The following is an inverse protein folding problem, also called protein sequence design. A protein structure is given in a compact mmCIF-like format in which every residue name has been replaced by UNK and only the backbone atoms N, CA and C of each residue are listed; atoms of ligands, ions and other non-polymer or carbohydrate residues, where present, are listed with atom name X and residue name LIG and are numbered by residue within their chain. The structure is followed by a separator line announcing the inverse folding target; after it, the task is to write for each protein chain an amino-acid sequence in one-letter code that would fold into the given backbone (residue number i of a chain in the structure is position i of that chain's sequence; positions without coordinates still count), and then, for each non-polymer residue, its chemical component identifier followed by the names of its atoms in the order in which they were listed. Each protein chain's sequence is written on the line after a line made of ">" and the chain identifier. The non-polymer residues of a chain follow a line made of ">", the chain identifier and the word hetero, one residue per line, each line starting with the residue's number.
data_IF_478005781750
#
_entry.id   IF_478005781750
#
_cell.length_a   1.000
_cell.length_b   1.000
_cell.length_c   1.000
_cell.angle_alpha   90.00
_cell.angle_beta   90.00
_cell.angle_gamma   90.00
#
_symmetry.space_group_name_H-M   'P 1'
#
loop_
_entity.id
_entity.type
_entity.pdbx_description
1 polymer ?
#
# COMPACT_ATOMS: atom_id res chain seq x y z
N UNK A 1 2.11 10.45 56.43
CA UNK A 1 2.62 9.77 55.44
C UNK A 1 2.55 10.21 54.24
N UNK A 2 1.87 10.68 54.29
CA UNK A 2 1.44 11.87 52.70
C UNK A 2 2.63 12.82 52.43
N UNK A 3 3.29 13.34 53.50
CA UNK A 3 4.53 14.63 53.15
C UNK A 3 5.34 13.97 52.43
N UNK A 4 6.28 13.06 52.28
CA UNK A 4 7.01 12.44 51.76
C UNK A 4 6.65 11.88 50.28
N UNK A 5 5.54 11.84 49.38
CA UNK A 5 5.55 11.68 48.83
C UNK A 5 5.59 12.98 47.29
N UNK A 6 4.92 14.29 47.97
CA UNK A 6 5.22 15.23 47.33
C UNK A 6 6.38 15.96 47.40
N UNK A 7 7.60 15.58 47.99
CA UNK A 7 8.42 16.12 48.20
C UNK A 7 9.61 14.97 46.84
N UNK A 8 9.01 13.69 46.19
CA UNK A 8 9.44 13.31 45.42
C UNK A 8 8.89 13.68 43.84
N UNK A 9 7.64 14.11 44.02
CA UNK A 9 6.90 14.47 42.61
C UNK A 9 7.80 15.79 42.91
N UNK A 10 7.94 17.19 42.84
CA UNK A 10 8.53 18.03 42.70
C UNK A 10 10.16 18.17 42.33
N UNK A 11 10.92 17.45 42.97
CA UNK A 11 12.40 17.50 42.24
C UNK A 11 12.46 16.70 40.84
N UNK A 12 11.63 16.25 39.96
CA UNK A 12 11.50 15.59 38.86
C UNK A 12 11.73 16.88 38.04
N UNK A 13 10.77 17.35 38.26
CA UNK A 13 10.24 18.80 37.42
C UNK A 13 11.19 19.66 37.18
N UNK A 14 11.88 19.69 38.48
CA UNK A 14 13.34 20.67 38.08
C UNK A 14 14.49 20.26 37.16
N UNK A 15 14.46 19.18 36.71
CA UNK A 15 15.85 18.54 36.18
C UNK A 15 15.38 18.29 34.61
N UNK A 16 14.03 18.93 34.25
CA UNK A 16 14.08 19.23 32.59
C UNK A 16 14.22 20.42 32.13
N UNK A 17 13.99 20.82 33.45
CA UNK A 17 14.04 22.45 32.56
C UNK A 17 15.15 23.33 32.67
N UNK A 18 16.29 22.70 32.52
CA UNK A 18 17.92 23.39 33.07
C UNK A 18 19.12 22.56 32.03
N UNK A 19 18.65 22.33 30.74
CA UNK A 19 19.74 22.53 29.93
C UNK A 19 18.51 22.44 28.47
N UNK A 20 18.33 24.18 28.50
CA UNK A 20 18.39 24.85 27.86
C UNK A 20 19.34 26.03 28.00
N UNK A 21 20.12 26.55 27.24
CA UNK A 21 20.30 27.49 26.63
C UNK A 21 22.11 27.98 26.43
N UNK A 22 22.70 28.48 25.21
CA UNK A 22 23.52 29.33 24.57
C UNK A 22 25.02 28.52 25.47
N UNK A 23 25.88 27.91 24.35
CA UNK A 23 27.27 28.76 23.90
C UNK A 23 27.31 28.69 22.28
N UNK A 24 26.58 29.79 22.10
CA UNK A 24 27.21 30.26 20.38
C UNK A 24 28.46 30.59 20.35
N UNK A 25 29.19 29.53 19.59
CA UNK A 25 30.45 30.12 18.73
C UNK A 25 31.23 29.40 17.58
N UNK A 26 30.33 29.72 16.49
CA UNK A 26 31.01 30.53 14.84
C UNK A 26 31.97 28.70 14.67
N UNK A 27 31.14 28.28 13.72
CA UNK A 27 31.73 27.42 12.67
C UNK A 27 30.66 28.03 11.36
N UNK A 28 31.22 28.87 10.95
CA UNK A 28 30.20 28.68 9.31
C UNK A 28 29.87 27.44 8.89
N UNK A 29 29.37 27.21 8.98
CA UNK A 29 28.89 26.21 7.49
C UNK A 29 27.45 26.80 6.87
N UNK A 30 27.70 27.47 5.90
CA UNK A 30 26.58 27.64 4.89
C UNK A 30 25.66 26.26 5.37
N UNK A 31 24.50 26.99 5.71
CA UNK A 31 23.69 25.87 5.62
C UNK A 31 22.95 25.29 4.36
N UNK A 32 23.55 24.10 3.81
CA UNK A 32 23.68 23.11 3.46
C UNK A 32 21.66 23.06 3.28
N UNK A 33 20.99 23.68 2.55
CA UNK A 33 19.46 22.75 2.92
C UNK A 33 19.36 21.25 3.05
N UNK A 34 19.13 21.21 4.08
CA UNK A 34 18.92 19.12 4.43
C UNK A 34 18.04 18.56 3.10
N UNK A 35 18.27 18.93 1.76
CA UNK A 35 18.03 17.85 0.89
C UNK A 35 18.39 16.79 1.84
N UNK A 36 16.86 16.38 2.08
CA UNK A 36 16.67 14.89 2.25
C UNK A 36 17.39 14.65 0.66
N UNK A 37 18.31 13.94 0.71
CA UNK A 37 19.14 13.26 -0.06
C UNK A 37 18.38 12.56 -0.55
N UNK A 38 17.24 12.54 -1.19
CA UNK A 38 15.76 12.20 -2.16
C UNK A 38 17.30 10.36 -2.56
N UNK A 39 17.24 9.32 -1.67
CA UNK A 39 17.96 7.87 -1.83
C UNK A 39 17.35 7.48 -3.21
N UNK A 40 18.41 7.25 -3.95
CA UNK A 40 18.16 7.69 -5.50
C UNK A 40 16.76 7.38 -5.94
N UNK A 41 15.49 9.06 -6.59
CA UNK A 41 14.49 8.89 -6.76
C UNK A 41 13.74 7.87 -6.75
N UNK A 42 13.51 6.88 -6.10
CA UNK A 42 12.26 6.06 -6.38
C UNK A 42 11.38 6.02 -7.08
N UNK A 43 11.55 5.25 -8.58
CA UNK A 43 10.44 5.17 -9.31
C UNK A 43 9.42 4.08 -9.13
N UNK A 44 8.08 4.75 -9.14
CA UNK A 44 6.56 3.86 -8.87
C UNK A 44 6.07 4.08 -9.94
N UNK A 45 4.96 2.92 -10.11
CA UNK A 45 4.09 2.92 -11.78
C UNK A 45 3.17 3.76 -10.82
N UNK A 46 2.46 4.95 -11.91
CA UNK A 46 1.72 5.76 -11.27
C UNK A 46 0.56 6.32 -11.79
N UNK A 47 -1.01 6.09 -11.51
CA UNK A 47 -1.69 6.08 -12.45
C UNK A 47 -2.42 7.36 -11.38
N UNK A 48 -3.23 8.60 -12.43
CA UNK A 48 -3.86 9.63 -12.27
C UNK A 48 -5.46 9.11 -11.76
N UNK A 49 -5.88 9.66 -10.34
CA UNK A 49 -7.54 9.05 -10.06
C UNK A 49 -8.26 10.57 -9.85
N UNK A 50 -9.49 10.01 -9.75
CA UNK A 50 -10.59 11.15 -9.58
C UNK A 50 -11.24 9.85 -8.73
N UNK A 51 -11.54 10.51 -7.43
CA UNK A 51 -12.39 10.07 -6.26
C UNK A 51 -13.43 11.05 -6.58
N UNK A 52 -15.01 10.75 -6.97
CA UNK A 52 -16.09 11.69 -7.38
C UNK A 52 -16.71 12.04 -6.32
N UNK A 53 -16.43 11.41 -5.04
CA UNK A 53 -17.31 11.70 -3.76
C UNK A 53 -18.38 11.05 -3.31
N UNK A 54 -18.72 10.48 -4.08
CA UNK A 54 -19.59 9.36 -4.53
C UNK A 54 -19.17 8.50 -2.74
N UNK A 55 -19.90 8.28 -1.84
CA UNK A 55 -19.62 7.10 -0.81
C UNK A 55 -20.60 6.28 -0.69
N UNK A 56 -21.99 5.97 -0.69
CA UNK A 56 -23.32 5.84 -0.57
C UNK A 56 -23.87 5.03 -2.06
N UNK A 57 -23.56 5.21 -2.84
CA UNK A 57 -24.38 4.35 -3.94
C UNK A 57 -23.74 3.34 -4.21
N UNK A 58 -24.43 2.27 -4.71
CA UNK A 58 -24.39 1.22 -5.31
C UNK A 58 -22.96 0.85 -6.00
N UNK A 59 -22.66 2.00 -7.03
CA UNK A 59 -21.78 2.23 -7.75
C UNK A 59 -20.17 2.93 -7.38
N UNK A 60 -20.80 3.43 -6.34
CA UNK A 60 -19.49 4.30 -5.31
C UNK A 60 -17.84 3.61 -5.67
N UNK A 61 -18.26 1.85 -5.54
CA UNK A 61 -16.70 1.48 -5.43
C UNK A 61 -16.10 0.97 -6.90
N UNK A 62 -17.17 1.22 -7.97
CA UNK A 62 -16.55 0.84 -9.56
C UNK A 62 -16.72 2.04 -10.16
N UNK A 63 -16.90 3.12 -9.73
CA UNK A 63 -16.60 4.32 -10.14
C UNK A 63 -15.51 5.23 -9.19
N UNK A 64 -14.86 4.26 -7.93
CA UNK A 64 -13.70 5.22 -7.47
C UNK A 64 -12.86 4.04 -7.64
N UNK A 65 -12.87 2.91 -7.63
CA UNK A 65 -11.68 1.55 -7.75
C UNK A 65 -10.63 2.08 -9.29
N UNK A 66 -9.67 1.96 -8.56
CA UNK A 66 -8.19 2.44 -10.02
C UNK A 66 -7.32 0.79 -9.35
N UNK A 67 -7.06 -0.08 -10.53
CA UNK A 67 -6.33 -0.85 -10.39
C UNK A 67 -5.23 -0.40 -11.42
N UNK A 68 -3.70 -1.15 -10.55
CA UNK A 68 -2.41 -0.59 -11.31
C UNK A 68 -1.99 -2.22 -11.15
N UNK A 69 -1.03 -3.07 -12.08
CA UNK A 69 -0.95 -4.10 -11.93
C UNK A 69 0.93 -4.02 -12.43
N UNK A 70 1.75 -5.46 -12.12
CA UNK A 70 2.71 -5.38 -13.19
C UNK A 70 3.13 -6.60 -12.91
N UNK A 71 4.14 -7.32 -14.12
CA UNK A 71 4.06 -8.67 -14.62
C UNK A 71 5.65 -8.86 -14.47
N UNK A 72 5.94 -9.81 -13.40
CA UNK A 72 7.44 -10.66 -13.03
C UNK A 72 7.88 -11.14 -14.24
N UNK A 73 8.87 -11.07 -14.55
CA UNK A 73 10.23 -11.50 -15.32
C UNK A 73 10.33 -13.01 -15.44
N UNK A 74 10.01 -13.60 -14.32
CA UNK A 74 10.24 -15.27 -14.24
C UNK A 74 8.91 -15.55 -14.04
N UNK A 75 9.09 -16.58 -15.07
CA UNK A 75 7.22 -17.74 -14.94
C UNK A 75 7.54 -18.66 -13.72
N UNK A 76 6.57 -18.80 -12.37
CA UNK A 76 6.68 -19.65 -11.32
C UNK A 76 5.99 -20.46 -11.17
N UNK A 77 6.49 -22.10 -10.31
CA UNK A 77 5.26 -21.84 -10.11
C UNK A 77 4.72 -21.69 -8.17
N UNK A 78 2.83 -21.97 -8.54
CA UNK A 78 2.71 -21.46 -7.61
C UNK A 78 2.35 -22.64 -6.18
N UNK A 79 2.26 -22.01 -5.10
CA UNK A 79 1.78 -23.34 -3.91
C UNK A 79 1.00 -22.29 -2.77
N UNK A 80 0.68 -23.22 -2.05
CA UNK A 80 -0.29 -22.63 -0.71
C UNK A 80 0.66 -22.24 -0.15
N UNK A 81 0.29 -21.15 0.78
CA UNK A 81 0.75 -19.98 1.68
C UNK A 81 1.56 -18.92 1.00
N UNK A 82 1.15 -18.88 -0.38
CA UNK A 82 2.37 -17.85 -0.72
C UNK A 82 1.64 -16.33 -0.21
N UNK A 83 2.59 -15.21 0.18
CA UNK A 83 2.46 -14.39 0.50
C UNK A 83 2.91 -12.64 -0.32
N UNK A 84 2.38 -11.53 -0.48
CA UNK A 84 2.60 -10.74 -1.10
C UNK A 84 3.24 -9.12 -0.29
N UNK A 85 4.17 -8.55 -1.13
CA UNK A 85 3.95 -7.14 -0.64
C UNK A 85 3.98 -6.44 -1.52
N UNK A 86 4.19 -4.91 -0.82
CA UNK A 86 3.75 -3.95 -1.74
C UNK A 86 3.76 -2.48 -1.02
N UNK A 87 4.11 -1.32 -1.74
CA UNK A 87 3.55 0.15 -1.17
C UNK A 87 2.88 0.51 -2.06
N UNK A 88 1.72 1.32 -1.77
CA UNK A 88 0.87 2.06 -1.87
C UNK A 88 1.00 3.42 -1.58
N UNK A 89 1.12 4.43 -2.35
CA UNK A 89 0.69 5.60 -2.07
C UNK A 89 -0.11 6.78 -2.76
N UNK A 90 -1.49 7.18 -1.52
CA UNK A 90 -2.52 7.57 -1.77
C UNK A 90 -2.33 9.13 -1.18
N UNK A 91 -3.68 9.39 -2.20
CA UNK A 91 -3.24 11.15 -1.94
C UNK A 91 -3.85 11.22 -0.38
N UNK A 92 -2.93 11.96 0.75
CA UNK A 92 -3.31 12.68 1.91
C UNK A 92 -4.84 13.44 1.95
N UNK A 93 -5.11 13.62 0.51
CA UNK A 93 -6.38 14.68 0.25
C UNK A 93 -7.30 14.29 0.59
N UNK A 94 -7.48 12.63 0.13
CA UNK A 94 -8.30 11.53 0.11
C UNK A 94 -8.89 11.26 1.72
N UNK A 95 -8.47 11.73 2.40
CA UNK A 95 -8.65 11.01 3.95
C UNK A 95 -8.46 12.50 4.60
N UNK A 96 -9.25 13.83 4.47
CA UNK A 96 -9.71 15.24 4.48
C UNK A 96 -10.46 14.94 5.99
N UNK A 97 -12.00 14.37 5.38
CA UNK A 97 -13.24 14.45 6.32
C UNK A 97 -12.88 13.20 6.89
N UNK A 98 -13.85 13.78 8.11
CA UNK A 98 -14.39 11.93 8.96
C UNK A 98 -15.23 11.22 8.55
N UNK A 99 -14.25 10.05 8.02
CA UNK A 99 -15.49 8.85 7.64
C UNK A 99 -14.85 8.66 6.11
N UNK A 100 -14.14 9.90 5.79
CA UNK A 100 -13.14 9.54 4.28
C UNK A 100 -11.90 8.05 4.77
N UNK A 101 -12.62 6.97 3.21
CA UNK A 101 -11.76 6.08 3.52
C UNK A 101 -11.15 5.59 1.91
N UNK A 102 -10.22 4.79 2.16
CA UNK A 102 -9.40 4.41 0.54
C UNK A 102 -9.08 2.71 1.29
N UNK A 103 -9.55 2.11 0.00
CA UNK A 103 -9.52 0.76 0.62
C UNK A 103 -8.69 0.12 -0.37
N UNK A 104 -7.48 -0.50 -0.21
CA UNK A 104 -6.47 -1.28 -0.98
C UNK A 104 -6.71 -2.80 -1.27
N UNK A 105 -7.35 -3.26 -2.59
CA UNK A 105 -6.93 -4.68 -2.84
C UNK A 105 -5.77 -5.26 -3.70
N UNK A 106 -5.43 -6.58 -3.54
CA UNK A 106 -4.43 -7.22 -3.79
C UNK A 106 -4.64 -8.37 -4.08
N UNK A 107 -4.06 -8.87 -5.27
CA UNK A 107 -4.11 -10.14 -5.54
C UNK A 107 -3.22 -10.86 -7.14
N UNK A 108 -2.93 -12.00 -7.30
CA UNK A 108 -1.47 -12.34 -8.51
C UNK A 108 -2.83 -13.03 -9.49
N UNK A 109 -2.67 -12.40 -10.49
CA UNK A 109 -2.89 -12.75 -11.62
C UNK A 109 -2.13 -14.19 -12.25
N UNK A 110 -2.40 -15.33 -12.97
CA UNK A 110 -1.92 -16.27 -13.22
C UNK A 110 -2.03 -16.03 -14.71
N UNK A 111 -1.26 -16.34 -15.66
CA UNK A 111 -0.82 -16.54 -17.38
C UNK A 111 -0.15 -17.88 -17.36
N UNK A 112 -0.70 -18.63 -18.50
CA UNK A 112 -0.02 -19.78 -18.22
C UNK A 112 1.04 -20.18 -19.52
N UNK A 113 2.57 -19.94 -18.59
CA UNK A 113 3.87 -19.65 -19.21
C UNK A 113 3.74 -20.29 -20.52
N UNK A 114 2.87 -21.46 -20.89
CA UNK A 114 3.33 -21.88 -22.39
C UNK A 114 2.26 -21.40 -23.49
N UNK A 115 1.61 -20.73 -23.00
CA UNK A 115 0.55 -20.44 -24.26
C UNK A 115 -0.10 -19.10 -23.93
N UNK A 116 0.15 -17.97 -23.16
CA UNK A 116 0.00 -16.81 -22.60
C UNK A 116 -1.72 -16.59 -22.25
N UNK A 117 -2.55 -17.43 -22.21
CA UNK A 117 -4.00 -17.33 -21.57
C UNK A 117 -3.84 -17.27 -20.25
N UNK A 118 -5.22 -16.53 -19.81
CA UNK A 118 -5.56 -16.15 -18.80
C UNK A 118 -5.94 -17.29 -17.74
N UNK A 119 -4.78 -18.06 -16.83
CA UNK A 119 -5.65 -19.43 -15.71
C UNK A 119 -6.15 -18.46 -14.35
N UNK A 120 -6.91 -17.65 -14.26
CA UNK A 120 -6.91 -17.06 -13.24
C UNK A 120 -6.54 -16.19 -12.28
N UNK A 121 -7.16 -15.73 -10.97
CA UNK A 121 -6.33 -15.05 -9.94
C UNK A 121 -6.12 -15.68 -8.37
N UNK A 122 -5.39 -15.29 -7.84
CA UNK A 122 -4.93 -15.46 -6.50
C UNK A 122 -5.32 -14.61 -5.81
N UNK A 123 -6.56 -13.97 -5.19
CA UNK A 123 -6.69 -12.81 -4.21
C UNK A 123 -6.17 -12.70 -3.22
N UNK A 124 -5.76 -11.60 -2.18
CA UNK A 124 -4.83 -11.56 -0.94
C UNK A 124 -6.26 -12.06 0.00
N UNK A 125 -5.81 -12.46 0.72
CA UNK A 125 -6.65 -12.48 2.19
C UNK A 125 -7.20 -11.78 2.87
N UNK A 126 -6.39 -10.57 2.66
CA UNK A 126 -6.79 -9.26 3.38
C UNK A 126 -6.95 -7.97 2.58
N UNK A 127 -8.37 -7.35 2.15
CA UNK A 127 -7.86 -5.91 2.40
C UNK A 127 -7.72 -4.89 3.08
N UNK A 128 -7.04 -3.63 2.54
CA UNK A 128 -6.69 -3.15 3.29
C UNK A 128 -7.50 -1.64 3.76
N UNK A 129 -7.74 -1.01 4.77
CA UNK A 129 -8.50 -0.10 5.20
C UNK A 129 -7.50 1.11 5.78
N UNK A 130 -7.94 2.38 5.02
CA UNK A 130 -7.49 3.43 5.64
C UNK A 130 -8.87 4.72 6.04
N UNK A 131 -8.59 5.26 6.81
CA UNK A 131 -10.06 6.03 7.45
C UNK A 131 -9.67 6.93 8.29
N UNK A 132 -10.52 8.11 8.11
CA UNK A 132 -10.34 9.42 8.49
C UNK A 132 -11.18 9.37 9.69
N UNK A 133 -10.75 9.28 11.09
CA UNK A 133 -11.01 9.19 12.31
C UNK A 133 -11.21 10.33 13.57
N UNK A 134 -11.81 11.50 13.05
CA UNK A 134 -11.71 12.66 14.47
C UNK A 134 -10.12 13.31 13.26
N UNK A 135 -9.55 13.48 14.84
CA UNK A 135 -8.01 14.05 14.37
C UNK A 135 -6.92 12.91 13.73
N UNK A 136 -7.48 11.59 13.80
CA UNK A 136 -6.51 10.34 13.76
C UNK A 136 -7.17 9.31 12.34
N UNK A 137 -5.99 8.93 11.68
CA UNK A 137 -6.11 7.89 10.63
C UNK A 137 -6.00 6.99 11.43
N UNK A 138 -6.78 5.88 10.98
CA UNK A 138 -7.06 4.83 11.85
C UNK A 138 -6.75 3.39 10.20
N UNK A 139 -5.99 2.36 10.88
CA UNK A 139 -6.10 1.26 9.87
C UNK A 139 -6.28 0.19 10.27
N UNK A 140 -6.94 -0.54 9.15
CA UNK A 140 -7.45 -2.09 9.42
C UNK A 140 -7.27 -2.76 8.68
N UNK A 141 -7.53 -3.97 8.73
CA UNK A 141 -8.09 -5.24 7.79
C UNK A 141 -9.04 -6.01 7.69
N UNK A 142 -9.85 -6.16 6.48
CA UNK A 142 -10.66 -6.81 6.51
C UNK A 142 -10.62 -8.41 5.67
N UNK A 143 -10.70 -9.38 6.35
CA UNK A 143 -10.40 -10.89 6.60
C UNK A 143 -11.59 -11.27 5.53
N UNK A 144 -11.11 -11.04 3.94
CA UNK A 144 -11.95 -11.70 3.04
C UNK A 144 -12.86 -13.17 2.97
N UNK A 145 -12.29 -14.20 3.98
CA UNK A 145 -12.80 -15.63 4.15
C UNK A 145 -13.67 -15.38 5.38
N UNK A 146 -13.40 -14.83 6.21
CA UNK A 146 -14.10 -14.34 7.51
C UNK A 146 -15.76 -13.15 6.98
N UNK A 147 -15.13 -12.56 6.37
CA UNK A 147 -15.97 -10.85 5.95
C UNK A 147 -15.85 -10.45 7.82
N UNK A 148 -14.34 -10.17 8.13
CA UNK A 148 -14.77 -9.50 9.29
C UNK A 148 -13.26 -8.77 9.66
N UNK A 149 -13.93 -7.11 9.98
CA UNK A 149 -12.07 -6.81 10.10
C UNK A 149 -11.90 -6.91 11.32
N UNK A 150 -10.17 -6.74 11.09
CA UNK A 150 -9.34 -7.61 12.03
C UNK A 150 -8.02 -6.40 11.96
N UNK A 151 -7.15 -6.38 13.40
CA UNK A 151 -6.43 -5.53 13.22
C UNK A 151 -5.17 -5.90 12.34
N UNK A 152 -4.54 -4.36 11.83
CA UNK A 152 -3.17 -4.41 10.74
C UNK A 152 -1.99 -5.69 11.26
N UNK A 153 -1.41 -5.86 12.89
CA UNK A 153 -0.65 -6.04 12.88
C UNK A 153 0.86 -5.89 12.37
N UNK A 154 1.31 -7.02 11.78
CA UNK A 154 2.73 -6.91 10.79
C UNK A 154 2.21 -7.04 9.82
N UNK A 155 1.16 -6.72 9.49
CA UNK A 155 0.74 -7.44 7.55
C UNK A 155 0.69 -6.23 7.40
N UNK A 156 -0.10 -4.95 7.84
CA UNK A 156 0.25 -3.72 7.15
C UNK A 156 0.26 -2.76 8.21
N UNK A 157 0.96 -1.43 7.46
CA UNK A 157 1.40 -0.47 7.92
C UNK A 157 0.93 0.89 7.21
N UNK A 158 0.71 1.79 7.97
CA UNK A 158 1.22 3.27 7.14
C UNK A 158 2.07 4.76 7.62
N UNK A 159 2.13 5.17 6.75
CA UNK A 159 2.95 6.91 7.55
C UNK A 159 2.68 7.70 6.51
N UNK A 160 2.72 8.81 6.88
CA UNK A 160 2.27 10.24 6.12
C UNK A 160 3.66 10.61 5.76
N UNK A 161 4.15 10.66 4.40
CA UNK A 161 5.12 11.18 3.12
C UNK A 161 4.44 12.30 2.58
N UNK A 162 5.20 14.05 2.96
CA UNK A 162 4.75 14.90 2.40
C UNK A 162 2.99 15.04 1.83
N UNK A 163 2.42 15.09 1.01
CA UNK A 163 1.54 14.92 0.30
C UNK A 163 0.65 13.54 0.18
N UNK A 164 0.91 12.25 0.89
CA UNK A 164 0.60 11.36 0.73
C UNK A 164 0.44 10.34 2.01
N UNK A 165 -0.52 9.69 1.97
CA UNK A 165 0.31 8.13 3.21
C UNK A 165 0.21 7.27 2.62
N UNK A 166 1.48 6.86 3.12
CA UNK A 166 2.19 5.29 2.12
C UNK A 166 1.81 4.47 2.71
N UNK A 167 0.48 3.13 2.26
CA UNK A 167 0.32 2.31 2.72
C UNK A 167 1.46 1.00 2.89
N UNK A 168 2.12 0.44 3.66
CA UNK A 168 2.72 -0.52 3.82
C UNK A 168 2.03 -1.80 3.40
N UNK A 169 2.18 -2.78 2.60
CA UNK A 169 1.81 -4.56 2.81
C UNK A 169 2.82 -5.31 3.33
N UNK A 170 2.99 -6.08 3.76
CA UNK A 170 4.24 -6.66 3.97
C UNK A 170 3.74 -8.67 4.24
N UNK A 171 4.10 -9.26 3.30
CA UNK A 171 3.65 -10.65 3.55
C UNK A 171 2.49 -11.09 3.92
N UNK A 172 1.77 -10.36 3.45
CA UNK A 172 -0.24 -10.85 3.51
C UNK A 172 0.06 -12.40 2.34
N UNK A 173 -1.13 -12.86 3.61
CA UNK A 173 -1.00 -14.45 2.90
C UNK A 173 -2.06 -14.08 1.68
N UNK A 174 -1.40 -14.68 0.80
CA UNK A 174 -3.21 -15.38 -0.40
C UNK A 174 -3.68 -15.48 0.21
N UNK A 175 -4.89 -16.46 -0.88
CA UNK A 175 -6.05 -17.16 -0.46
C UNK A 175 -5.17 -18.59 -1.21
N UNK A 176 -6.12 -20.26 -1.17
CA UNK A 176 -5.55 -20.72 -1.11
C UNK A 176 -6.35 -21.32 -2.31
N UNK A 177 -6.89 -20.83 -2.96
CA UNK A 177 -7.76 -21.19 -4.27
C UNK A 177 -7.80 -20.15 -5.63
N UNK A 178 -7.77 -20.45 -6.50
CA UNK A 178 -7.61 -19.96 -8.07
C UNK A 178 -9.25 -19.17 -8.52
N UNK A 179 -9.44 -18.30 -8.59
CA UNK A 179 -10.90 -17.73 -8.96
C UNK A 179 -10.37 -17.35 -10.73
N UNK A 180 -11.29 -17.83 -11.22
CA UNK A 180 -11.14 -17.69 -12.51
C UNK A 180 -12.88 -18.00 -13.22
N UNK A 181 -13.47 -16.94 -14.25
CA UNK A 181 -14.87 -17.00 -14.50
C UNK A 181 -16.09 -17.75 -13.70
N UNK A 182 -16.06 -16.97 -12.43
CA UNK A 182 -17.26 -17.38 -11.53
C UNK A 182 -17.07 -18.30 -10.88
N UNK A 183 -15.85 -19.17 -11.11
CA UNK A 183 -15.58 -20.45 -10.36
C UNK A 183 -14.27 -20.58 -9.19
N UNK A 184 -14.26 -20.83 -8.37
CA UNK A 184 -13.13 -20.94 -7.30
C UNK A 184 -12.67 -22.80 -7.44
N UNK A 185 -11.34 -22.91 -7.89
CA UNK A 185 -10.53 -24.23 -7.79
C UNK A 185 -9.40 -23.93 -6.80
N UNK A 186 -8.91 -25.26 -6.57
CA UNK A 186 -7.43 -25.53 -6.36
C UNK A 186 -6.26 -25.25 -6.66
N UNK A 187 -5.85 -24.81 -6.09
CA UNK A 187 -4.11 -24.39 -6.14
C UNK A 187 -3.70 -25.50 -7.06
N UNK A 188 -3.12 -25.66 -8.44
CA UNK A 188 -2.46 -26.38 -9.36
C UNK A 188 -0.85 -26.00 -9.01
N UNK A 189 -0.17 -26.80 -8.34
CA UNK A 189 1.23 -26.52 -8.37
C UNK A 189 2.32 -27.07 -9.07
N UNK A 190 2.10 -27.89 -9.70
CA UNK A 190 2.97 -28.26 -10.84
C UNK A 190 3.07 -27.67 -11.94
N UNK A 191 1.86 -26.61 -12.75
CA UNK A 191 2.04 -25.75 -13.47
C UNK A 191 3.15 -24.67 -12.99
N UNK A 192 3.75 -23.97 -14.02
CA UNK A 192 4.14 -22.79 -14.00
C UNK A 192 3.40 -21.71 -14.76
N UNK A 193 3.64 -20.50 -14.45
CA UNK A 193 2.67 -19.60 -14.66
C UNK A 193 3.80 -17.76 -14.63
N UNK A 194 3.30 -17.44 -15.71
CA UNK A 194 3.73 -15.95 -15.53
C UNK A 194 2.76 -14.98 -14.67
N UNK A 195 3.44 -14.31 -13.60
CA UNK A 195 2.68 -13.61 -12.76
C UNK A 195 2.09 -12.05 -12.63
N UNK A 196 1.06 -11.94 -12.57
CA UNK A 196 1.12 -10.46 -12.75
C UNK A 196 0.39 -9.96 -11.04
N UNK A 197 1.00 -8.97 -10.45
CA UNK A 197 0.28 -8.54 -9.17
C UNK A 197 -0.09 -7.20 -9.02
N UNK A 198 -1.39 -7.05 -8.80
CA UNK A 198 -2.19 -6.25 -9.04
C UNK A 198 -2.90 -6.03 -7.78
N UNK A 199 -3.05 -4.62 -7.86
CA UNK A 199 -3.42 -3.28 -6.56
C UNK A 199 -4.74 -2.95 -7.26
N UNK A 200 -5.82 -2.79 -6.81
CA UNK A 200 -6.59 -2.05 -6.46
C UNK A 200 -6.68 -0.80 -5.36
N UNK A 201 -7.08 0.73 -5.73
CA UNK A 201 -7.49 1.41 -4.56
C UNK A 201 -8.78 2.04 -4.99
N UNK A 202 -9.77 2.24 -4.24
CA UNK A 202 -11.09 2.74 -4.00
C UNK A 202 -11.31 3.99 -3.00
N UNK A 203 -11.39 4.59 -3.44
CA UNK A 203 -11.35 5.74 -2.88
C UNK A 203 -13.10 6.31 -1.98
N UNK A 204 -13.08 5.96 -1.13
CA UNK A 204 -15.21 5.83 -0.59
C UNK A 204 -14.88 7.12 0.45
N UNK A 205 -14.47 8.48 -0.76
CA UNK A 205 -14.19 9.89 0.21
C UNK A 205 -14.72 10.70 -0.55
N UNK A 206 -14.33 12.69 0.28
CA UNK A 206 -14.89 13.36 -0.50
C UNK A 206 -14.51 13.56 -2.23
N UNK A 207 -15.13 14.23 -2.60
CA UNK A 207 -14.32 14.56 -4.04
C UNK A 207 -12.98 15.13 -4.00
N UNK A 208 -11.93 14.18 -4.61
CA UNK A 208 -10.64 14.69 -4.62
C UNK A 208 -9.83 13.97 -5.76
N UNK A 209 -9.31 14.61 -6.36
CA UNK A 209 -7.92 13.85 -7.52
C UNK A 209 -6.67 14.12 -6.88
N UNK A 210 -5.87 13.85 -7.67
CA UNK A 210 -4.43 13.17 -7.41
C UNK A 210 -3.62 12.29 -7.73
N UNK A 211 -2.60 11.95 -8.03
CA UNK A 211 -1.90 10.47 -8.32
C UNK A 211 -1.46 9.17 -7.22
N UNK A 212 -1.76 7.97 -7.58
CA UNK A 212 -1.57 6.96 -6.86
C UNK A 212 -0.59 6.25 -7.42
N UNK A 213 0.90 5.91 -6.28
CA UNK A 213 1.77 5.07 -6.92
C UNK A 213 1.40 3.38 -6.93
N UNK A 214 2.19 3.05 -7.12
CA UNK A 214 2.66 1.19 -6.32
C UNK A 214 3.92 1.14 -6.27
N UNK A 215 4.65 0.55 -5.93
CA UNK A 215 5.99 0.32 -6.29
C UNK A 215 6.24 -1.22 -5.08
N UNK A 216 7.42 -1.47 -4.76
CA UNK A 216 8.16 -2.47 -3.89
C UNK A 216 7.05 -3.57 -3.94
N UNK A 217 7.25 -4.36 -5.47
CA UNK A 217 6.18 -5.18 -5.36
C UNK A 217 6.44 -6.71 -5.45
N UNK A 218 6.64 -7.82 -3.99
CA UNK A 218 6.63 -8.67 -4.33
C UNK A 218 5.70 -9.89 -3.82
N UNK A 219 6.33 -10.99 -4.55
CA UNK A 219 5.94 -12.15 -4.18
C UNK A 219 6.86 -13.25 -3.47
N UNK A 220 6.11 -13.74 -2.54
CA UNK A 220 7.57 -15.03 -1.47
C UNK A 220 6.13 -16.01 -1.48
N UNK A 221 7.15 -17.12 -1.33
CA UNK A 221 6.62 -18.60 -1.68
C UNK A 221 7.92 -19.46 -1.91
N UNK A 222 7.86 -19.94 -3.35
CA UNK A 222 8.83 -20.89 -3.69
C UNK A 222 9.81 -20.24 -4.08
N UNK A 223 9.80 -18.83 -4.83
CA UNK A 223 10.59 -17.86 -5.15
C UNK A 223 10.47 -16.80 -4.48
N UNK A 224 11.46 -16.11 -4.52
CA UNK A 224 11.31 -14.44 -3.98
C UNK A 224 11.30 -13.92 -5.63
N UNK A 225 10.44 -13.17 -6.17
CA UNK A 225 10.18 -12.31 -7.46
C UNK A 225 9.52 -10.69 -6.69
N UNK A 226 10.62 -9.97 -7.18
CA UNK A 226 10.78 -8.65 -6.90
C UNK A 226 10.37 -7.55 -7.83
N UNK A 227 9.90 -6.13 -7.88
CA UNK A 227 9.64 -5.37 -8.96
C UNK A 227 9.87 -4.18 -8.38
N UNK A 228 10.71 -3.28 -8.58
CA UNK A 228 10.93 -1.87 -7.90
C UNK A 228 10.88 -0.34 -8.91
N UNK A 229 10.69 -0.88 -10.54
CA UNK A 229 10.61 -0.17 -11.53
C UNK A 229 11.78 1.29 -11.50
N UNK A 230 12.82 1.20 -10.41
CA UNK A 230 14.26 1.30 -10.85
C UNK A 230 14.84 1.30 -12.03
N UNK A 231 14.42 -0.25 -12.48
CA UNK A 231 15.05 -0.57 -13.98
C UNK A 231 14.06 -1.25 -14.25
N UNK A 232 14.22 -1.73 -15.59
CA UNK A 232 13.28 -2.70 -15.97
C UNK A 232 13.16 -3.96 -15.69
N UNK A 233 13.04 -4.38 -14.54
CA UNK A 233 12.52 -5.60 -13.47
C UNK A 233 11.11 -6.09 -13.62
N UNK A 234 10.22 -5.38 -14.04
CA UNK A 234 8.59 -5.95 -14.99
C UNK A 234 9.37 -6.38 -16.51
N UNK A 235 7.91 -7.33 -16.37
CA UNK A 235 7.63 -7.86 -18.23
C UNK A 235 6.80 -6.88 -19.06
N UNK A 236 6.07 -6.24 -18.07
CA UNK A 236 5.03 -6.02 -18.70
C UNK A 236 3.87 -4.67 -17.05
N UNK A 237 3.46 -3.61 -17.58
CA UNK A 237 2.26 -3.20 -16.62
C UNK A 237 1.19 -2.67 -17.30
N UNK A 238 -0.02 -2.62 -16.54
CA UNK A 238 -1.12 -2.01 -16.95
C UNK A 238 -2.15 -1.15 -15.88
N UNK A 239 -2.87 -0.52 -16.56
CA UNK A 239 -4.07 0.03 -15.10
C UNK A 239 -5.33 -0.04 -15.58
N UNK A 240 -6.53 0.16 -15.12
CA UNK A 240 -7.96 -0.03 -14.75
C UNK A 240 -8.46 0.67 -14.43
N UNK A 241 -9.77 1.40 -14.99
CA UNK A 241 -10.70 1.87 -14.14
C UNK A 241 -11.97 1.93 -15.06
N UNK A 242 -12.94 1.94 -15.00
CA UNK A 242 -14.59 1.81 -15.44
C UNK A 242 -14.25 0.40 -16.21
N UNK A 243 -13.48 -0.34 -16.21
CA UNK A 243 -13.84 -1.10 -17.32
C UNK A 243 -12.90 -1.03 -18.79
N UNK A 244 -12.15 0.32 -18.26
CA UNK A 244 -11.34 0.59 -19.81
C UNK A 244 -9.48 0.38 -19.31
N UNK A 245 -9.12 -0.14 -19.75
CA UNK A 245 -7.59 -0.34 -19.83
C UNK A 245 -6.80 1.00 -20.51
N UNK A 246 -5.49 1.59 -19.23
CA UNK A 246 -5.11 2.45 -20.03
C UNK A 246 -3.55 2.50 -19.40
N UNK A 247 -2.91 2.62 -19.98
CA UNK A 247 -0.90 2.71 -19.68
C UNK A 247 -0.88 3.48 -18.22
N UNK A 248 -0.32 2.98 -17.46
CA UNK A 248 0.10 4.27 -16.40
C UNK A 248 1.11 4.59 -16.52
N UNK A 249 1.76 5.17 -15.93
CA UNK A 249 3.37 5.93 -16.01
C UNK A 249 4.56 5.44 -15.06
N UNK A 250 5.35 4.49 -15.52
CA UNK A 250 6.54 4.43 -14.70
C UNK A 250 7.54 5.62 -14.93
N UNK A 251 7.69 6.34 -13.06
CA UNK A 251 7.66 7.72 -12.79
C UNK A 251 8.64 7.74 -11.08
N UNK A 252 9.26 8.44 -11.04
CA UNK A 252 9.94 9.25 -9.60
C UNK A 252 9.13 9.38 -9.05
N UNK A 253 8.67 8.95 -8.01
CA UNK A 253 7.98 9.94 -6.53
C UNK A 253 8.02 11.17 -6.33
N UNK A 254 6.92 12.13 -6.37
CA UNK A 254 6.64 13.58 -6.56
C UNK A 254 6.12 14.21 -5.54
#
# INVERSE_FOLDING_TARGET
>A
MEDLRMLKQKKSIVVIAKVLVMALLIGVFAAIPSTETFAAANKALRTKVTFNGDKDSDEAWRNNNYIMQAGYQKASKIKKNMKMSAKVYVPAAALKKNGDTVIVDAWINLENSKNGKYAGEIGAKYQVILSKEGKKIRLALVDLVKEKECKPGKIASYKKSGKYYVITINNMPLKNTVYKDEKTSKINTKTKYNLGQGIGVTGICTKTSGYVYIDDLQISGVTVQKITFNKEDYKWYSGGHLDKYYSPKVTTIK
#
